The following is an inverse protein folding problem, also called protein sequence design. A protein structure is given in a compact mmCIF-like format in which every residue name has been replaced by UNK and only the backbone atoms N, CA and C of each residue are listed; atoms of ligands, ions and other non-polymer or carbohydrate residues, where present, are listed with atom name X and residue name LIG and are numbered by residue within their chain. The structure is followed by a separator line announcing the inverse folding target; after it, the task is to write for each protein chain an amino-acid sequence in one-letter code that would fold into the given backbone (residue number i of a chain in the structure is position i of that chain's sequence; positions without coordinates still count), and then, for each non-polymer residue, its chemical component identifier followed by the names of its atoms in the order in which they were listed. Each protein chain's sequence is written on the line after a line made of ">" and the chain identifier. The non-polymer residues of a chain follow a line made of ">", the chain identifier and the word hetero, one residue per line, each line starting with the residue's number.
data_IF_246814096020
#
_entry.id   IF_246814096020
#
_cell.length_a   1.000
_cell.length_b   1.000
_cell.length_c   1.000
_cell.angle_alpha   90.00
_cell.angle_beta   90.00
_cell.angle_gamma   90.00
#
_symmetry.space_group_name_H-M   'P 1'
#
loop_
_entity.id
_entity.type
_entity.pdbx_description
1 polymer ?
#
# COMPACT_ATOMS: atom_id res chain seq x y z
N UNK A 1 6.36 5.50 -14.97
CA UNK A 1 6.47 4.87 -13.79
C UNK A 1 6.83 3.54 -13.91
N UNK A 2 7.92 3.19 -13.01
CA UNK A 2 8.21 1.86 -12.80
C UNK A 2 7.32 1.23 -12.01
N UNK A 3 7.04 -0.01 -12.36
CA UNK A 3 6.04 -0.96 -11.66
C UNK A 3 7.29 -1.77 -10.62
N UNK A 4 7.00 -1.35 -9.37
CA UNK A 4 7.54 -2.11 -8.24
C UNK A 4 7.14 -3.76 -7.95
N UNK A 5 5.71 -3.59 -8.17
CA UNK A 5 5.14 -4.48 -8.20
C UNK A 5 4.72 -5.63 -10.00
N UNK A 6 5.07 -6.29 -10.12
CA UNK A 6 4.67 -7.26 -10.84
C UNK A 6 3.42 -8.16 -10.56
N UNK A 7 2.53 -8.12 -11.42
CA UNK A 7 1.07 -9.27 -11.46
C UNK A 7 0.96 -9.82 -12.58
N UNK A 8 0.91 -11.24 -11.85
CA UNK A 8 0.97 -12.49 -13.25
C UNK A 8 -0.21 -12.74 -13.21
N UNK A 9 -0.88 -12.64 -14.87
CA UNK A 9 -2.36 -12.94 -15.11
C UNK A 9 -2.39 -13.95 -16.21
N UNK A 10 -3.38 -14.54 -16.47
CA UNK A 10 -3.79 -15.46 -17.59
C UNK A 10 -4.58 -14.24 -18.04
N UNK A 11 -5.01 -14.81 -19.60
CA UNK A 11 -5.62 -13.76 -20.54
C UNK A 11 -7.47 -13.74 -20.71
N UNK A 12 -7.46 -15.13 -19.71
CA UNK A 12 -8.82 -15.39 -19.05
C UNK A 12 -9.02 -16.31 -17.70
N UNK A 13 -10.31 -15.99 -17.03
CA UNK A 13 -10.15 -17.05 -15.79
C UNK A 13 -11.78 -17.09 -15.42
N UNK A 14 -12.33 -18.14 -15.35
CA UNK A 14 -13.38 -18.99 -15.46
C UNK A 14 -14.12 -17.97 -14.08
N UNK A 15 -15.07 -17.62 -14.05
CA UNK A 15 -16.15 -16.85 -12.90
C UNK A 15 -16.15 -17.61 -11.90
N UNK A 16 -16.58 -18.89 -12.23
CA UNK A 16 -17.11 -20.23 -11.37
C UNK A 16 -16.03 -20.13 -10.23
N UNK A 17 -14.72 -20.25 -10.47
CA UNK A 17 -13.50 -20.91 -9.57
C UNK A 17 -13.02 -19.46 -9.31
N UNK A 18 -12.58 -20.14 -7.82
CA UNK A 18 -11.36 -18.99 -7.33
C UNK A 18 -10.53 -18.33 -8.35
N UNK A 19 -10.04 -17.09 -8.06
CA UNK A 19 -8.77 -16.63 -8.69
C UNK A 19 -7.40 -16.42 -7.96
N UNK A 20 -6.81 -17.27 -8.11
CA UNK A 20 -5.31 -16.65 -8.07
C UNK A 20 -4.48 -15.99 -8.23
N UNK A 21 -4.14 -15.29 -7.84
CA UNK A 21 -3.18 -14.19 -8.58
C UNK A 21 -2.01 -14.07 -7.64
N UNK A 22 -0.58 -14.17 -8.60
CA UNK A 22 0.47 -14.26 -8.15
C UNK A 22 1.41 -13.27 -8.71
N UNK A 23 2.07 -13.04 -7.97
CA UNK A 23 2.59 -11.30 -7.55
C UNK A 23 4.28 -11.58 -7.00
N UNK A 24 5.38 -10.58 -7.84
CA UNK A 24 6.61 -10.41 -7.14
C UNK A 24 6.58 -8.95 -6.98
N UNK A 25 7.40 -8.54 -5.84
CA UNK A 25 7.69 -7.18 -4.99
C UNK A 25 9.15 -7.62 -6.24
N UNK A 26 9.59 -6.05 -6.88
CA UNK A 26 11.08 -6.27 -7.19
C UNK A 26 12.21 -5.93 -5.79
N UNK A 27 12.98 -7.16 -6.18
CA UNK A 27 13.99 -7.47 -5.16
C UNK A 27 15.48 -5.90 -5.39
N UNK A 28 14.95 -5.15 -4.61
CA UNK A 28 16.11 -3.56 -4.30
C UNK A 28 14.59 -2.47 -3.95
N UNK A 29 13.45 -2.94 -4.63
CA UNK A 29 12.94 -1.63 -3.93
C UNK A 29 12.71 -2.14 -2.66
N UNK A 30 13.10 -1.00 -1.66
CA UNK A 30 12.63 -0.70 -0.01
C UNK A 30 11.54 -0.36 0.33
N UNK A 31 10.21 -2.05 -0.58
CA UNK A 31 9.03 -1.28 -0.32
C UNK A 31 8.75 -2.06 1.05
N UNK A 32 8.47 -1.64 1.81
CA UNK A 32 7.71 -2.06 3.29
C UNK A 32 6.34 -2.73 2.34
N UNK A 33 6.27 -3.83 2.64
CA UNK A 33 4.84 -4.55 2.15
C UNK A 33 4.17 -4.69 3.76
N UNK A 34 2.99 -3.94 3.51
CA UNK A 34 2.08 -3.95 4.67
C UNK A 34 0.38 -4.90 4.54
N UNK A 35 0.40 -5.93 6.12
CA UNK A 35 -0.87 -6.20 5.69
C UNK A 35 -1.97 -5.54 5.64
N UNK A 36 -1.96 -3.85 5.47
CA UNK A 36 -2.89 -3.27 4.93
C UNK A 36 -2.87 -2.82 3.52
N UNK A 37 -1.68 -3.49 2.75
CA UNK A 37 -1.88 -3.18 1.17
C UNK A 37 -2.93 -4.49 0.95
N UNK A 38 -3.66 -4.30 -0.22
CA UNK A 38 -4.52 -5.22 -0.80
C UNK A 38 -4.16 -5.49 -2.74
N UNK A 39 -4.68 -6.24 -3.19
CA UNK A 39 -4.70 -6.52 -4.70
C UNK A 39 -6.55 -5.84 -4.80
N UNK A 40 -6.82 -4.87 -5.61
CA UNK A 40 -7.90 -4.53 -6.25
C UNK A 40 -8.22 -5.23 -7.68
N UNK A 41 -9.11 -5.58 -7.58
CA UNK A 41 -9.95 -5.97 -9.25
C UNK A 41 -10.57 -4.83 -9.69
N UNK A 42 -10.17 -4.59 -11.06
CA UNK A 42 -10.96 -2.91 -11.45
C UNK A 42 -11.05 -3.59 -13.34
N UNK A 43 -12.68 -2.64 -13.57
CA UNK A 43 -12.98 -2.86 -14.75
C UNK A 43 -11.85 -2.26 -15.78
N UNK A 44 -11.73 -2.43 -16.81
CA UNK A 44 -10.98 -1.24 -17.99
C UNK A 44 -11.78 -0.41 -17.98
N UNK A 45 -11.34 1.38 -18.44
CA UNK A 45 -11.87 2.67 -18.55
C UNK A 45 -12.31 3.28 -16.80
N UNK A 46 -11.53 2.18 -16.04
CA UNK A 46 -11.50 3.17 -14.47
C UNK A 46 -10.74 4.65 -14.26
N UNK A 47 -11.42 5.21 -13.70
CA UNK A 47 -10.86 6.93 -13.39
C UNK A 47 -10.12 6.86 -11.78
N UNK A 48 -10.41 5.99 -11.28
CA UNK A 48 -9.92 6.00 -9.68
C UNK A 48 -9.78 4.33 -9.11
N UNK A 49 -9.32 4.21 -8.01
CA UNK A 49 -8.61 2.97 -7.06
C UNK A 49 -10.33 2.51 -6.55
N UNK A 50 -11.22 4.04 -6.30
CA UNK A 50 -12.39 3.66 -5.59
C UNK A 50 -13.75 2.82 -6.78
N UNK A 51 -13.35 2.94 -7.93
CA UNK A 51 -13.81 2.12 -9.01
C UNK A 51 -13.73 0.51 -8.75
N UNK A 52 -12.77 -0.15 -8.19
CA UNK A 52 -12.54 -1.53 -7.62
C UNK A 52 -13.91 -2.13 -7.43
N UNK A 53 -14.30 -3.23 -8.17
CA UNK A 53 -15.46 -4.03 -8.04
C UNK A 53 -15.22 -5.44 -7.04
N UNK A 54 -13.55 -5.66 -6.53
CA UNK A 54 -13.86 -6.86 -5.30
C UNK A 54 -12.34 -6.63 -5.08
N UNK A 55 -12.14 -6.86 -3.87
CA UNK A 55 -10.02 -7.17 -3.17
C UNK A 55 -10.06 -7.79 -2.62
N UNK A 56 -8.62 -7.97 -2.24
CA UNK A 56 -8.21 -8.87 -1.34
C UNK A 56 -6.81 -8.37 -0.41
N UNK A 57 -6.92 -8.26 0.63
CA UNK A 57 -5.74 -7.75 1.51
C UNK A 57 -4.73 -8.60 1.57
N UNK A 58 -4.01 -8.20 1.64
CA UNK A 58 -2.29 -9.03 1.45
C UNK A 58 -2.04 -9.34 3.16
N UNK A 59 -1.98 -11.18 2.88
CA UNK A 59 -1.70 -11.67 3.98
C UNK A 59 -0.32 -11.99 4.31
N UNK A 60 0.82 -11.29 5.66
CA UNK A 60 2.25 -11.02 5.27
C UNK A 60 2.20 -12.60 6.42
N UNK A 61 1.45 -13.30 6.62
CA UNK A 61 1.72 -14.62 7.85
C UNK A 61 1.99 -15.92 7.20
N UNK A 62 1.13 -16.04 5.70
CA UNK A 62 1.78 -16.82 4.63
C UNK A 62 3.35 -16.74 4.07
N UNK A 63 4.06 -15.95 4.58
CA UNK A 63 5.63 -15.50 4.00
C UNK A 63 6.74 -16.36 5.19
N UNK A 64 6.09 -17.31 5.19
CA UNK A 64 7.10 -18.52 5.69
C UNK A 64 8.23 -19.28 5.00
N UNK A 65 7.86 -18.33 3.76
CA UNK A 65 9.25 -18.94 2.70
C UNK A 65 9.23 -17.30 2.08
N UNK A 66 10.64 -16.99 1.81
CA UNK A 66 11.36 -15.94 0.97
C UNK A 66 11.34 -16.75 -0.16
N UNK A 67 9.28 -17.01 -0.87
CA UNK A 67 9.38 -16.73 -2.27
C UNK A 67 9.33 -16.00 -3.17
N UNK A 68 10.25 -16.13 -4.38
CA UNK A 68 10.07 -14.98 -4.84
C UNK A 68 8.81 -14.53 -5.48
N UNK A 69 7.96 -14.86 -5.90
CA UNK A 69 6.70 -15.30 -6.18
C UNK A 69 5.53 -15.18 -5.06
N UNK A 70 4.77 -14.63 -4.60
CA UNK A 70 3.78 -14.53 -3.50
C UNK A 70 2.47 -14.94 -4.58
N UNK A 71 1.58 -14.97 -3.62
CA UNK A 71 0.22 -16.06 -4.26
C UNK A 71 -1.43 -15.88 -3.23
N UNK A 72 -1.80 -14.61 -3.71
CA UNK A 72 -3.28 -14.77 -3.20
C UNK A 72 -4.61 -15.49 -3.62
N UNK A 73 -5.23 -15.86 -2.92
CA UNK A 73 -6.60 -16.50 -2.99
C UNK A 73 -7.49 -15.32 -3.34
N UNK A 74 -8.25 -14.57 -3.86
CA UNK A 74 -9.34 -13.93 -4.10
C UNK A 74 -10.72 -15.17 -4.58
N UNK A 75 -11.52 -15.11 -3.14
CA UNK A 75 -12.58 -16.01 -3.68
C UNK A 75 -13.77 -15.68 -4.13
N UNK A 76 -14.21 -16.91 -4.98
CA UNK A 76 -15.58 -16.56 -6.34
C UNK A 76 -16.88 -15.64 -5.42
N UNK A 77 -16.64 -15.81 -4.38
CA UNK A 77 -18.02 -14.77 -3.73
C UNK A 77 -17.95 -13.73 -3.48
N UNK A 78 -16.29 -13.01 -3.88
CA UNK A 78 -15.96 -11.72 -3.44
C UNK A 78 -16.42 -10.95 -4.88
N UNK A 79 -16.42 -11.41 -6.18
CA UNK A 79 -16.38 -10.97 -7.62
C UNK A 79 -17.49 -11.84 -8.65
N UNK A 80 -17.96 -12.95 -7.92
CA UNK A 80 -19.11 -13.52 -8.93
C UNK A 80 -20.12 -12.41 -9.63
N UNK A 81 -20.28 -11.83 -8.37
CA UNK A 81 -22.12 -11.10 -8.55
C UNK A 81 -22.51 -9.74 -8.89
N UNK A 82 -20.58 -9.16 -9.50
CA UNK A 82 -20.44 -7.75 -9.72
C UNK A 82 -19.37 -7.78 -10.61
N UNK A 83 -18.58 -8.72 -11.26
CA UNK A 83 -17.93 -9.08 -12.67
C UNK A 83 -18.95 -9.43 -13.71
N UNK A 84 -19.08 -8.68 -14.77
CA UNK A 84 -19.55 -9.23 -15.98
C UNK A 84 -18.35 -10.29 -17.09
N UNK A 85 -18.99 -11.28 -17.40
CA UNK A 85 -18.24 -11.71 -18.25
C UNK A 85 -17.71 -11.25 -19.52
N UNK A 86 -16.72 -11.93 -20.61
CA UNK A 86 -16.14 -11.21 -21.52
C UNK A 86 -16.17 -9.51 -21.82
N UNK A 87 -15.94 -8.39 -20.13
CA UNK A 87 -15.13 -7.67 -20.14
C UNK A 87 -13.89 -7.73 -20.02
N UNK A 88 -13.41 -6.71 -19.97
CA UNK A 88 -12.05 -6.60 -19.36
C UNK A 88 -11.57 -5.91 -18.44
N UNK A 89 -10.83 -6.89 -17.39
CA UNK A 89 -10.22 -6.33 -15.97
C UNK A 89 -9.03 -6.26 -15.86
N UNK A 90 -8.34 -5.29 -14.85
CA UNK A 90 -6.90 -5.45 -14.65
C UNK A 90 -6.82 -5.86 -12.98
N UNK A 91 -5.82 -6.14 -12.46
CA UNK A 91 -5.61 -6.27 -10.79
C UNK A 91 -4.48 -5.38 -11.15
N UNK A 92 -4.61 -4.96 -9.38
CA UNK A 92 -3.78 -3.71 -9.33
C UNK A 92 -3.32 -3.56 -7.66
N UNK A 93 -1.93 -3.83 -7.46
CA UNK A 93 -1.68 -3.95 -6.31
C UNK A 93 -1.62 -2.44 -5.48
N UNK A 94 -2.21 -1.87 -4.45
CA UNK A 94 -2.74 -0.65 -3.82
C UNK A 94 -2.06 -1.13 -2.07
N UNK A 95 -1.01 -0.07 -2.32
CA UNK A 95 -0.58 -0.07 -0.93
C UNK A 95 -1.32 0.64 -0.30
N UNK A 96 -1.25 0.69 1.31
CA UNK A 96 -2.25 1.38 2.74
C UNK A 96 -2.24 3.15 2.61
N UNK A 97 -1.23 3.47 2.08
CA UNK A 97 -1.06 4.59 1.33
C UNK A 97 -1.72 5.02 0.21
N UNK A 98 -2.62 4.56 -0.47
CA UNK A 98 -3.44 4.49 -2.04
C UNK A 98 -2.61 4.89 -3.31
N UNK A 99 -1.34 4.37 -3.03
CA UNK A 99 -0.21 4.45 -3.95
C UNK A 99 -0.48 3.00 -4.96
N UNK A 100 -0.49 3.10 -5.90
CA UNK A 100 -0.53 2.16 -7.02
C UNK A 100 0.87 1.69 -7.60
N UNK A 101 1.37 0.56 -7.18
CA UNK A 101 2.62 -0.43 -6.87
C UNK A 101 3.12 -0.97 -8.38
N UNK A 102 1.72 -1.53 -8.58
CA UNK A 102 1.51 -2.73 -9.87
C UNK A 102 0.62 -2.82 -9.96
N UNK A 103 0.39 -2.98 -12.00
CA UNK A 103 -0.94 -2.96 -12.11
C UNK A 103 -0.57 -4.39 -13.79
N UNK A 104 -1.49 -5.48 -13.18
CA UNK A 104 -1.40 -6.26 -14.39
C UNK A 104 -1.83 -6.10 -15.54
N UNK A 105 -1.62 -6.88 -16.62
CA UNK A 105 -2.60 -7.01 -17.99
C UNK A 105 -3.74 -6.99 -17.93
N UNK A 106 -4.40 -6.45 -18.70
CA UNK A 106 -6.00 -6.82 -19.36
C UNK A 106 -6.63 -7.98 -18.99
N UNK A 107 -7.33 -8.90 -18.68
CA UNK A 107 -7.93 -10.36 -18.79
C UNK A 107 -9.68 -10.20 -18.87
N UNK A 108 -10.04 -11.31 -19.24
CA UNK A 108 -11.51 -11.43 -19.11
C UNK A 108 -12.14 -12.19 -18.07
N UNK A 109 -13.11 -12.29 -17.60
CA UNK A 109 -14.02 -13.53 -17.33
C UNK A 109 -14.61 -14.52 -18.47
N UNK A 110 -14.75 -15.68 -18.15
CA UNK A 110 -15.37 -16.34 -18.91
C UNK A 110 -16.42 -17.67 -18.12
N UNK A 111 -18.10 -18.00 -18.49
CA UNK A 111 -18.23 -18.92 -18.16
C UNK A 111 -17.81 -20.05 -18.75
N UNK A 112 -17.67 -21.17 -17.07
CA UNK A 112 -17.40 -22.31 -17.65
C UNK A 112 -18.67 -23.18 -18.62
N UNK A 113 -18.31 -22.60 -20.40
CA UNK A 113 -19.52 -23.83 -20.92
C UNK A 113 -19.85 -24.71 -20.74
N UNK A 114 -20.98 -25.15 -20.79
CA UNK A 114 -21.13 -26.80 -21.01
C UNK A 114 -20.88 -26.92 -21.95
N UNK A 115 -19.73 -27.18 -22.57
CA UNK A 115 -19.65 -27.52 -23.88
C UNK A 115 -20.17 -27.00 -25.19
N UNK A 116 -18.71 -25.82 -25.80
CA UNK A 116 -18.43 -25.77 -27.09
C UNK A 116 -18.64 -26.44 -28.22
N UNK A 117 -20.34 -26.42 -28.39
CA UNK A 117 -20.98 -26.96 -29.43
C UNK A 117 -20.45 -25.71 -30.63
N UNK A 118 -19.19 -25.64 -30.74
CA UNK A 118 -19.06 -24.55 -32.21
C UNK A 118 -19.58 -25.28 -33.30
N UNK A 119 -21.03 -24.74 -33.73
CA UNK A 119 -21.57 -25.19 -35.09
C UNK A 119 -21.09 -23.65 -35.05
N UNK A 120 -20.31 -23.11 -36.58
CA UNK A 120 -20.01 -21.76 -37.45
C UNK A 120 -21.44 -21.91 -38.21
N UNK A 121 -22.09 -21.18 -37.68
CA UNK A 121 -23.44 -20.43 -38.31
C UNK A 121 -22.92 -19.00 -38.73
N UNK A 122 -22.21 -18.69 -39.95
CA UNK A 122 -22.31 -17.51 -40.75
C UNK A 122 -23.65 -18.02 -41.31
N UNK A 123 -24.68 -16.84 -40.72
CA UNK A 123 -26.02 -16.64 -41.72
C UNK A 123 -25.98 -15.25 -41.32
N UNK A 124 -25.65 -14.45 -42.42
CA UNK A 124 -26.66 -13.50 -42.79
C UNK A 124 -28.04 -13.04 -42.66
N UNK A 125 -28.35 -11.51 -42.23
CA UNK A 125 -29.49 -10.82 -42.27
C UNK A 125 -30.90 -11.30 -43.04
N UNK A 126 -31.64 -11.59 -41.83
CA UNK A 126 -33.45 -11.69 -42.95
C UNK A 126 -34.31 -10.60 -41.42
N UNK A 127 -34.70 -9.75 -41.94
CA UNK A 127 -35.96 -8.90 -41.11
C UNK A 127 -36.95 -10.11 -40.73
N UNK A 128 -37.45 -9.87 -39.69
CA UNK A 128 -38.83 -10.02 -39.43
C UNK A 128 -39.45 -9.09 -38.34
N UNK A 129 -40.23 -8.89 -37.78
CA UNK A 129 -41.34 -8.35 -37.45
C UNK A 129 -41.71 -9.24 -35.99
N UNK A 130 -41.74 -8.72 -34.94
CA UNK A 130 -42.63 -9.27 -33.64
C UNK A 130 -42.71 -8.86 -32.62
N UNK A 131 -42.62 -7.63 -32.19
CA UNK A 131 -43.33 -7.20 -30.41
C UNK A 131 -44.83 -8.06 -30.60
N UNK A 132 -45.30 -8.24 -29.24
CA UNK A 132 -45.11 -7.89 -27.86
C UNK A 132 -45.10 -8.53 -26.87
N UNK A 133 -44.83 -8.29 -26.05
CA UNK A 133 -45.58 -7.46 -24.25
C UNK A 133 -44.90 -6.77 -23.57
N UNK A 134 -45.50 -6.14 -23.23
CA UNK A 134 -45.44 -5.14 -22.06
C UNK A 134 -45.52 -6.19 -20.83
N UNK A 135 -44.86 -5.69 -19.54
CA UNK A 135 -45.37 -5.79 -18.22
C UNK A 135 -44.75 -4.98 -17.56
N UNK A 136 -45.34 -4.27 -17.00
CA UNK A 136 -44.69 -3.24 -16.17
C UNK A 136 -44.08 -3.72 -14.68
N UNK A 137 -43.26 -2.90 -13.88
CA UNK A 137 -43.43 -2.54 -12.87
C UNK A 137 -41.85 -1.79 -12.43
N UNK A 138 -42.47 -0.88 -12.19
CA UNK A 138 -41.81 0.10 -10.50
C UNK A 138 -40.91 0.83 -10.90
N UNK A 139 -40.43 2.18 -11.28
CA UNK A 139 -39.32 3.41 -10.56
C UNK A 139 -39.20 2.31 -8.76
N UNK A 140 -38.07 2.19 -8.92
CA UNK A 140 -37.44 2.82 -7.64
C UNK A 140 -35.80 3.48 -8.23
N UNK A 141 -36.21 4.18 -8.19
CA UNK A 141 -34.44 5.33 -8.37
C UNK A 141 -33.55 4.61 -7.12
N UNK A 142 -32.49 4.71 -7.24
CA UNK A 142 -31.20 4.05 -6.20
C UNK A 142 -31.41 5.29 -5.10
N UNK A 143 -32.03 5.32 -4.21
CA UNK A 143 -31.81 6.13 -2.28
C UNK A 143 -30.03 6.25 -3.10
N UNK A 144 -29.74 7.73 -3.23
CA UNK A 144 -28.52 7.81 -3.09
C UNK A 144 -27.57 8.49 -1.46
N UNK A 145 -27.53 7.59 -0.93
CA UNK A 145 -27.35 7.36 0.59
C UNK A 145 -25.91 8.23 0.27
N UNK A 146 -25.79 9.53 0.22
CA UNK A 146 -24.90 10.51 0.32
C UNK A 146 -24.41 10.17 2.11
N UNK A 147 -22.80 9.38 2.34
CA UNK A 147 -22.34 9.22 3.39
C UNK A 147 -21.87 10.67 3.86
N UNK A 148 -21.88 11.51 5.50
CA UNK A 148 -21.71 12.49 5.27
C UNK A 148 -20.17 12.41 5.36
N UNK A 149 -19.68 13.47 4.58
CA UNK A 149 -18.33 13.47 4.57
C UNK A 149 -17.39 13.71 6.70
N UNK A 150 -16.28 13.46 6.23
CA UNK A 150 -15.87 13.32 8.00
C UNK A 150 -15.60 14.66 8.38
N UNK A 151 -16.12 15.81 8.13
CA UNK A 151 -15.27 16.95 8.74
C UNK A 151 -16.75 17.38 9.70
N UNK A 152 -17.52 16.83 9.56
CA UNK A 152 -19.17 17.24 10.60
C UNK A 152 -18.78 16.36 11.50
N UNK A 153 -18.43 15.48 12.11
CA UNK A 153 -18.38 14.74 12.74
C UNK A 153 -17.39 15.30 13.97
N UNK A 154 -16.09 16.36 13.84
CA UNK A 154 -15.23 16.61 14.92
C UNK A 154 -15.81 17.92 15.15
N UNK A 155 -16.95 18.66 14.73
CA UNK A 155 -17.26 20.09 15.17
C UNK A 155 -17.98 20.22 16.24
N UNK A 156 -18.84 19.03 16.70
CA UNK A 156 -19.79 18.46 17.41
C UNK A 156 -19.25 17.98 19.13
N UNK A 157 -18.22 17.64 18.78
CA UNK A 157 -16.97 17.55 20.10
C UNK A 157 -16.42 18.14 20.44
N UNK A 158 -16.17 19.74 20.60
CA UNK A 158 -15.01 20.64 20.86
C UNK A 158 -16.61 21.89 21.65
N UNK A 159 -17.80 21.63 21.67
CA UNK A 159 -18.79 22.96 22.18
C UNK A 159 -19.21 21.63 23.16
N UNK A 160 -18.89 20.94 24.10
CA UNK A 160 -19.66 20.47 25.04
C UNK A 160 -18.66 20.12 26.28
N UNK A 161 -17.65 20.88 26.00
CA UNK A 161 -16.24 20.46 27.50
C UNK A 161 -16.78 22.01 28.39
N UNK A 162 -17.71 22.88 28.06
CA UNK A 162 -17.55 23.80 29.09
C UNK A 162 -19.20 23.94 29.81
N UNK A 163 -18.99 23.82 30.88
CA UNK A 163 -20.81 24.14 32.00
C UNK A 163 -21.68 22.42 31.90
N UNK A 164 -21.57 21.24 32.91
CA UNK A 164 -22.21 21.23 33.88
C UNK A 164 -21.66 20.35 34.61
N UNK A 165 -21.10 20.48 36.14
CA UNK A 165 -20.78 20.20 37.09
C UNK A 165 -22.59 19.50 38.15
N UNK A 166 -23.07 19.28 37.61
CA UNK A 166 -24.41 18.58 38.40
C UNK A 166 -24.33 17.29 39.12
N UNK A 167 -24.33 17.02 40.00
CA UNK A 167 -24.16 15.48 41.16
C UNK A 167 -25.60 14.84 40.69
N UNK A 168 -25.67 14.00 38.90
CA UNK A 168 -26.38 13.08 38.88
C UNK A 168 -25.85 11.52 39.90
N UNK A 169 -26.57 11.53 41.04
CA UNK A 169 -26.67 10.57 41.93
C UNK A 169 -26.51 9.14 41.27
N UNK A 170 -25.64 8.14 41.72
CA UNK A 170 -25.83 6.79 40.74
C UNK A 170 -26.87 6.58 41.06
N UNK A 171 -27.28 6.49 39.59
CA UNK A 171 -28.67 5.82 39.71
C UNK A 171 -28.10 4.12 39.52
N UNK A 172 -27.96 3.14 40.86
CA UNK A 172 -27.51 1.94 40.67
C UNK A 172 -28.71 0.57 39.54
N UNK A 173 -27.80 0.82 38.12
CA UNK A 173 -28.75 0.03 37.56
C UNK A 173 -29.13 -1.60 38.13
N UNK A 174 -30.21 -1.58 38.57
CA UNK A 174 -30.64 -2.76 39.28
C UNK A 174 -30.47 -4.14 37.98
N UNK A 175 -30.11 -5.12 37.77
CA UNK A 175 -29.75 -6.45 36.60
C UNK A 175 -31.16 -6.06 36.06
N UNK A 176 -31.32 -4.94 34.37
CA UNK A 176 -32.33 -5.28 33.62
C UNK A 176 -31.89 -6.29 32.72
N UNK A 177 -33.09 -7.54 32.96
CA UNK A 177 -32.85 -8.38 32.36
C UNK A 177 -33.07 -8.26 30.50
N UNK A 178 -32.94 -8.98 29.30
CA UNK A 178 -33.20 -8.45 28.44
C UNK A 178 -34.43 -8.73 28.05
N UNK A 179 -35.54 -7.82 27.79
CA UNK A 179 -37.05 -8.13 27.74
C UNK A 179 -37.24 -9.58 26.96
N UNK A 180 -36.80 -9.69 25.75
CA UNK A 180 -36.58 -10.77 24.50
C UNK A 180 -36.40 -11.90 25.15
N UNK A 181 -35.86 -12.16 26.64
CA UNK A 181 -34.54 -13.62 26.10
C UNK A 181 -34.38 -13.55 27.94
N UNK A 182 -34.88 -13.12 28.50
CA UNK A 182 -34.71 -13.06 30.12
C UNK A 182 -32.96 -13.36 30.84
N UNK A 183 -32.45 -13.05 29.73
CA UNK A 183 -31.09 -13.29 30.04
C UNK A 183 -30.41 -12.10 30.95
N UNK A 184 -29.58 -12.77 31.85
CA UNK A 184 -29.05 -11.26 32.85
C UNK A 184 -27.97 -10.77 32.21
N UNK A 185 -28.45 -9.35 32.18
CA UNK A 185 -27.66 -8.65 31.63
C UNK A 185 -25.97 -8.61 31.95
N UNK A 186 -24.83 -8.88 32.04
CA UNK A 186 -23.74 -8.65 32.39
C UNK A 186 -22.72 -7.60 32.13
N UNK A 187 -23.53 -6.56 32.34
CA UNK A 187 -23.15 -4.98 31.87
C UNK A 187 -21.56 -4.80 32.03
N UNK A 188 -21.91 -4.78 33.74
CA UNK A 188 -20.32 -4.89 34.44
C UNK A 188 -19.54 -5.72 34.14
N UNK A 189 -19.60 -6.48 33.79
CA UNK A 189 -18.57 -7.52 33.27
C UNK A 189 -18.03 -7.48 32.07
N UNK A 190 -18.86 -6.93 30.78
CA UNK A 190 -18.56 -6.19 29.45
C UNK A 190 -17.87 -5.02 29.83
N UNK A 191 -18.45 -4.25 30.72
CA UNK A 191 -17.89 -2.74 31.13
C UNK A 191 -15.95 -2.82 31.45
N UNK A 192 -16.06 -3.71 32.26
CA UNK A 192 -14.91 -4.51 32.80
C UNK A 192 -14.25 -4.93 32.01
N UNK A 193 -13.98 -5.43 31.08
CA UNK A 193 -13.61 -6.47 29.65
C UNK A 193 -13.28 -5.01 29.39
N UNK A 194 -13.93 -4.15 28.61
CA UNK A 194 -13.50 -3.22 27.92
C UNK A 194 -12.44 -2.12 28.80
N UNK A 195 -12.89 -1.93 30.28
CA UNK A 195 -11.61 -0.72 30.67
C UNK A 195 -10.45 -1.59 30.49
N UNK A 196 -10.41 -2.62 30.45
CA UNK A 196 -9.38 -4.12 30.61
C UNK A 196 -8.51 -3.61 29.00
N UNK A 197 -9.42 -3.91 28.29
CA UNK A 197 -9.05 -3.51 27.12
C UNK A 197 -8.26 -2.23 26.62
N UNK A 198 -8.55 -1.35 27.02
CA UNK A 198 -8.57 -0.04 26.40
C UNK A 198 -7.19 0.42 27.60
N UNK A 199 -6.89 -0.46 28.77
CA UNK A 199 -5.80 -0.59 29.42
C UNK A 199 -4.58 -0.95 28.58
N UNK A 200 -4.70 -2.50 28.26
CA UNK A 200 -3.66 -2.81 27.42
C UNK A 200 -3.68 -2.22 26.31
N UNK A 201 -4.26 -1.71 25.53
CA UNK A 201 -4.48 -1.06 24.04
C UNK A 201 -2.84 0.40 24.27
N UNK A 202 -3.49 1.16 25.57
CA UNK A 202 -2.67 2.72 25.91
C UNK A 202 -1.24 2.29 26.37
N UNK A 203 -1.17 0.94 27.07
CA UNK A 203 0.43 0.52 27.74
C UNK A 203 0.80 0.14 26.17
N UNK A 204 0.36 -0.76 25.58
CA UNK A 204 0.74 -1.12 23.89
C UNK A 204 1.35 0.28 23.21
N UNK A 205 0.19 1.08 22.99
CA UNK A 205 0.77 2.56 22.58
C UNK A 205 1.83 3.04 22.84
N UNK A 206 1.72 3.00 24.45
CA UNK A 206 3.07 4.08 24.90
C UNK A 206 4.35 3.07 24.59
N UNK A 207 4.33 1.53 24.65
CA UNK A 207 5.77 1.05 23.92
C UNK A 207 6.27 0.76 22.67
N UNK A 208 5.28 1.31 21.95
CA UNK A 208 5.25 1.49 20.53
C UNK A 208 5.83 3.19 20.29
N UNK A 209 5.46 4.22 20.71
CA UNK A 209 5.61 5.37 20.99
C UNK A 209 7.52 5.32 21.22
N UNK A 210 7.67 4.77 22.64
CA UNK A 210 9.02 4.71 22.88
C UNK A 210 10.07 3.91 21.36
N UNK A 211 9.54 2.93 21.26
CA UNK A 211 10.35 2.17 19.92
C UNK A 211 10.19 2.81 18.95
N UNK A 212 9.81 4.17 18.36
CA UNK A 212 9.26 4.85 17.42
C UNK A 212 10.39 5.70 17.60
N UNK A 213 10.37 6.34 18.93
CA UNK A 213 11.60 7.48 19.35
C UNK A 213 13.19 6.69 19.50
N UNK A 214 13.40 5.82 20.13
CA UNK A 214 14.99 4.99 19.71
C UNK A 214 15.26 4.61 18.22
N UNK A 215 14.11 4.39 17.48
CA UNK A 215 14.52 4.20 15.58
C UNK A 215 14.51 5.40 14.93
N UNK A 216 13.77 6.58 15.31
CA UNK A 216 14.62 8.23 14.67
C UNK A 216 15.86 8.25 15.35
N UNK A 217 16.35 7.79 16.53
CA UNK A 217 17.74 8.43 17.04
C UNK A 217 18.51 7.26 16.39
N UNK A 218 18.54 5.86 16.06
CA UNK A 218 19.18 5.37 15.63
C UNK A 218 19.46 5.91 14.08
N UNK A 219 18.50 6.25 13.38
CA UNK A 219 18.32 6.58 12.11
C UNK A 219 19.34 7.32 11.53
N UNK A 220 18.61 8.81 12.91
CA UNK A 220 19.79 10.04 12.50
C UNK A 220 21.11 9.61 12.75
N UNK A 221 21.80 9.11 13.58
CA UNK A 221 22.99 8.46 13.98
C UNK A 221 23.44 7.70 12.85
N UNK A 222 23.16 6.90 11.92
CA UNK A 222 23.42 6.08 10.91
C UNK A 222 23.29 7.39 9.59
N UNK A 223 22.62 8.18 9.69
CA UNK A 223 22.68 9.12 8.59
C UNK A 223 23.66 9.76 8.48
N UNK A 224 24.12 10.74 10.08
CA UNK A 224 25.42 11.08 10.43
C UNK A 224 26.69 10.41 9.75
N UNK A 225 26.71 9.29 10.32
CA UNK A 225 27.48 8.42 10.10
C UNK A 225 27.77 8.19 8.63
N UNK A 226 26.84 7.90 7.66
CA UNK A 226 27.05 8.06 6.39
C UNK A 226 27.49 9.32 5.36
N UNK A 227 26.85 10.43 6.13
CA UNK A 227 27.49 11.85 5.59
C UNK A 227 28.81 11.93 5.69
N UNK A 228 29.48 11.41 6.88
CA UNK A 228 31.21 11.06 7.20
C UNK A 228 31.51 10.39 6.09
N UNK A 229 31.03 9.36 5.86
CA UNK A 229 31.59 8.31 5.04
C UNK A 229 31.26 9.10 3.68
N UNK A 230 30.44 9.85 3.06
CA UNK A 230 30.19 10.16 2.06
C UNK A 230 31.50 11.10 1.59
N UNK A 231 31.48 12.54 2.57
CA UNK A 231 32.82 13.10 2.40
C UNK A 231 34.37 12.43 2.36
N UNK A 232 34.67 11.52 3.16
CA UNK A 232 35.37 10.55 3.34
C UNK A 232 36.14 10.06 1.87
N UNK A 233 35.17 9.71 1.17
CA UNK A 233 35.03 9.31 -0.12
C UNK A 233 35.28 10.43 -1.13
N UNK A 234 34.68 11.25 -0.92
CA UNK A 234 34.50 12.47 -1.83
C UNK A 234 35.94 13.31 -1.71
N UNK A 235 36.77 13.68 -0.37
CA UNK A 235 38.21 13.54 -0.86
C UNK A 235 39.44 12.39 -1.21
N UNK A 236 39.15 11.46 -0.58
CA UNK A 236 40.26 10.25 -1.40
C UNK A 236 40.01 10.47 -2.88
N UNK A 237 38.57 10.55 -3.00
CA UNK A 237 38.56 10.87 -5.19
C UNK A 237 39.29 11.86 -5.45
N UNK A 238 39.06 12.91 -4.69
CA UNK A 238 40.06 14.63 -5.05
C UNK A 238 41.39 14.03 -4.95
N UNK A 239 42.02 13.10 -4.07
CA UNK A 239 43.33 13.02 -3.67
C UNK A 239 43.86 12.77 -5.04
N UNK A 240 43.09 11.39 -5.40
CA UNK A 240 43.32 10.14 -5.99
C UNK A 240 43.45 11.12 -7.40
N UNK A 241 42.67 11.70 -8.16
CA UNK A 241 42.68 12.76 -9.34
C UNK A 241 43.87 13.72 -9.21
N UNK A 242 44.27 14.26 -8.00
CA UNK A 242 45.25 15.05 -7.82
C UNK A 242 46.55 14.26 -8.30
N UNK A 243 46.90 13.14 -7.77
CA UNK A 243 47.62 12.37 -7.70
C UNK A 243 47.72 11.41 -9.37
N UNK A 244 46.97 11.82 -10.06
CA UNK A 244 46.58 11.23 -11.74
C UNK A 244 47.03 12.27 -12.39
N UNK A 245 46.44 13.36 -12.02
CA UNK A 245 47.23 14.80 -12.22
C UNK A 245 48.56 14.69 -12.46
N UNK A 246 49.10 14.74 -11.31
CA UNK A 246 50.90 14.72 -11.07
C UNK A 246 51.65 13.62 -11.82
N UNK A 247 50.78 12.78 -12.15
CA UNK A 247 51.60 11.35 -12.91
C UNK A 247 51.83 11.97 -14.36
N UNK A 248 50.43 12.55 -14.59
CA UNK A 248 50.20 13.20 -16.18
C UNK A 248 51.06 13.92 -16.46
N UNK A 249 51.46 15.07 -15.85
CA UNK A 249 52.48 16.16 -16.02
C UNK A 249 54.00 15.50 -15.93
N UNK A 250 54.16 14.83 -15.05
CA UNK A 250 55.35 13.99 -14.87
C UNK A 250 55.69 13.21 -16.41
N UNK A 251 55.00 12.55 -16.68
CA UNK A 251 54.92 11.84 -18.37
C UNK A 251 55.26 12.59 -19.51
N UNK A 252 54.72 13.30 -19.19
CA UNK A 252 54.47 14.70 -20.27
C UNK A 252 55.82 15.65 -20.18
N UNK A 253 55.73 15.81 -19.45
CA UNK A 253 57.54 16.49 -19.41
C UNK A 253 58.65 15.64 -19.44
N UNK A 254 58.61 14.83 -18.99
CA UNK A 254 59.67 13.75 -19.62
C UNK A 254 59.87 13.22 -20.82
N UNK A 255 58.08 13.54 -21.73
CA UNK A 255 58.18 13.01 -23.23
C UNK A 255 58.68 14.09 -24.08
N UNK A 256 58.59 15.54 -23.74
CA UNK A 256 58.22 16.70 -24.10
C UNK A 256 60.22 17.03 -24.41
N UNK A 257 60.60 17.63 -23.08
CA UNK A 257 61.72 17.99 -22.86
C UNK A 257 63.17 17.34 -22.19
N UNK A 258 62.78 15.68 -21.98
CA UNK A 258 64.17 14.76 -21.90
C UNK A 258 64.69 15.62 -20.45
N UNK A 259 64.14 16.75 -19.65
CA UNK A 259 64.10 17.58 -18.31
C UNK A 259 62.55 17.60 -17.33
N UNK A 260 62.85 16.70 -16.52
CA UNK A 260 61.79 17.11 -15.36
C UNK A 260 61.92 18.65 -14.79
N UNK A 261 61.24 19.57 -15.62
CA UNK A 261 61.02 20.70 -14.71
C UNK A 261 60.20 20.89 -13.35
N UNK A 262 59.92 20.54 -12.15
CA UNK A 262 59.35 20.71 -11.08
C UNK A 262 58.97 22.26 -10.95
N UNK A 263 57.84 22.29 -11.94
CA UNK A 263 56.79 23.91 -11.65
C UNK A 263 56.19 23.48 -10.08
N UNK A 264 56.59 23.73 -9.31
CA UNK A 264 55.46 23.97 -7.87
C UNK A 264 54.89 24.94 -7.95
N UNK A 265 53.31 24.11 -8.38
CA UNK A 265 52.43 24.78 -8.18
C UNK A 265 52.02 24.87 -6.90
N UNK A 266 52.15 26.27 -6.40
CA UNK A 266 51.18 26.45 -4.91
C UNK A 266 49.77 25.98 -4.82
N UNK A 267 50.15 24.88 -4.57
CA UNK A 267 48.32 24.65 -4.33
C UNK A 267 48.65 24.57 -2.66
N UNK A 268 48.11 25.87 -2.24
CA UNK A 268 47.74 26.37 -1.07
C UNK A 268 46.62 24.76 -0.52
N UNK A 269 46.95 24.02 -0.20
CA UNK A 269 46.41 22.60 0.89
C UNK A 269 46.10 23.52 1.98
N UNK A 270 44.78 24.18 1.94
CA UNK A 270 44.11 24.70 3.02
C UNK A 270 43.80 23.59 3.67
N UNK A 271 44.53 23.26 5.05
CA UNK A 271 44.16 22.20 6.10
C UNK A 271 43.46 23.31 7.18
N UNK A 272 41.92 23.06 7.10
CA UNK A 272 41.62 23.56 8.09
C UNK A 272 41.27 22.29 9.00
N UNK A 273 42.49 22.30 9.95
CA UNK A 273 42.79 21.78 11.37
C UNK A 273 41.48 22.45 12.09
N UNK A 274 40.79 21.95 12.64
CA UNK A 274 39.73 21.40 13.43
C UNK A 274 40.07 21.86 14.86
N UNK A 275 40.40 22.83 15.87
CA UNK A 275 41.06 22.56 16.77
C UNK A 275 40.42 21.39 17.79
N UNK A 276 41.32 20.54 18.15
CA UNK A 276 41.23 19.58 19.36
C UNK A 276 41.46 20.87 20.49
N UNK A 277 40.34 21.29 21.08
CA UNK A 277 40.28 21.68 22.76
C UNK A 277 39.60 20.47 22.94
N UNK A 278 41.22 19.94 24.06
CA UNK A 278 40.84 19.49 25.21
C UNK A 278 39.10 19.96 26.26
#
# INVERSE_FOLDING_TARGET
>A
MEQIVKIFVQHSYFIENDLIVDYNVEQGAHVNISQKDWIALIPKGWSGVDEQVAFKTVDISSDIVNLPIKSIVMEKKCFQDVVECEKYYQLMYVSQYLEILGKSEYFVFLHHTSICNCASSIKTKSKGNSRPNRNSTVFSKPIRRQSPTPHDFYKNQQQNNAANSEKSKSKQWLANKCIKCNAPNNFAAVESALHAKIQDLTISNEIKKQSLLTLEDDLTQTLELINKQFKLHKNISQEKNNIEQFIDDIVDGLLNDGKITFWAHDQEVKYNYLPLLY
#
